data_IF_157650088116
#
_entry.id   IF_157650088116
#
_cell.length_a   1.000
_cell.length_b   1.000
_cell.length_c   1.000
_cell.angle_alpha   90.00
_cell.angle_beta   90.00
_cell.angle_gamma   90.00
#
_symmetry.space_group_name_H-M   'P 1'
#
loop_
_entity.id
_entity.type
_entity.pdbx_description
1 polymer ?
#
# COMPACT_ATOMS: atom_id res chain seq x y z
N UNK A 1 13.09 -18.88 -27.09
CA UNK A 1 11.53 -18.51 -26.97
C UNK A 1 11.58 -18.46 -25.82
N UNK A 2 11.33 -19.54 -25.15
CA UNK A 2 11.96 -19.99 -23.70
C UNK A 2 12.74 -19.10 -22.17
N UNK A 3 13.86 -18.83 -22.72
CA UNK A 3 14.75 -18.24 -21.75
C UNK A 3 14.20 -16.59 -21.87
N UNK A 4 13.20 -16.30 -23.14
CA UNK A 4 12.86 -14.45 -22.93
C UNK A 4 11.66 -14.41 -22.25
N UNK A 5 10.80 -15.31 -22.31
CA UNK A 5 9.47 -15.33 -21.35
C UNK A 5 9.61 -15.52 -19.81
N UNK A 6 10.51 -16.37 -19.63
CA UNK A 6 11.03 -16.49 -18.01
C UNK A 6 12.00 -15.35 -17.52
N UNK A 7 12.49 -14.87 -18.04
CA UNK A 7 13.34 -13.30 -18.25
C UNK A 7 12.36 -12.17 -17.92
N UNK A 8 11.57 -12.26 -19.00
CA UNK A 8 10.30 -11.03 -18.14
C UNK A 8 8.93 -11.35 -17.00
N UNK A 9 9.10 -13.01 -16.84
CA UNK A 9 8.05 -13.72 -16.09
C UNK A 9 8.73 -12.80 -14.78
N UNK A 10 9.80 -13.16 -14.19
CA UNK A 10 10.64 -12.76 -13.78
C UNK A 10 10.72 -10.88 -13.35
N UNK A 11 11.10 -10.26 -14.02
CA UNK A 11 10.92 -8.83 -14.21
C UNK A 11 9.19 -8.56 -13.73
N UNK A 12 8.68 -8.81 -14.12
CA UNK A 12 7.46 -8.65 -13.74
C UNK A 12 6.86 -9.10 -12.45
N UNK A 13 7.24 -10.12 -11.94
CA UNK A 13 7.14 -10.55 -10.68
C UNK A 13 7.94 -9.70 -9.59
N UNK A 14 8.67 -9.04 -9.23
CA UNK A 14 9.50 -7.95 -8.66
C UNK A 14 8.52 -6.96 -8.60
N UNK A 15 7.85 -6.14 -9.30
CA UNK A 15 7.04 -4.93 -9.15
C UNK A 15 5.88 -5.44 -8.40
N UNK A 16 5.17 -6.81 -8.31
CA UNK A 16 4.39 -7.17 -7.68
C UNK A 16 4.48 -7.53 -6.41
N UNK A 17 6.01 -8.10 -6.02
CA UNK A 17 6.22 -7.88 -5.08
C UNK A 17 6.31 -7.00 -3.84
N UNK A 18 6.72 -6.12 -4.42
CA UNK A 18 7.08 -4.42 -3.71
C UNK A 18 5.70 -3.91 -3.24
N UNK A 19 4.58 -4.49 -4.49
CA UNK A 19 3.28 -3.55 -4.25
C UNK A 19 2.76 -4.45 -2.64
N UNK A 20 2.85 -5.73 -2.60
CA UNK A 20 2.44 -6.45 -1.79
C UNK A 20 2.61 -6.28 -0.40
N UNK A 21 4.33 -5.91 -0.35
CA UNK A 21 5.25 -5.43 0.73
C UNK A 21 5.16 -4.40 1.26
N UNK A 22 4.82 -3.63 0.50
CA UNK A 22 4.40 -2.03 0.73
C UNK A 22 2.95 -1.75 0.77
N UNK A 23 2.19 -2.74 0.44
CA UNK A 23 0.76 -2.46 1.07
C UNK A 23 0.99 -3.26 2.67
N UNK A 24 1.22 -4.24 2.77
CA UNK A 24 1.53 -4.44 4.19
C UNK A 24 1.96 -4.07 5.25
N UNK A 25 3.23 -2.93 5.06
CA UNK A 25 3.81 -1.78 5.36
C UNK A 25 2.88 -0.86 6.07
N UNK A 26 2.11 -0.34 4.94
CA UNK A 26 1.06 0.62 5.25
C UNK A 26 -0.01 0.45 6.52
N UNK A 27 -0.31 -1.00 6.18
CA UNK A 27 -1.34 -1.93 7.52
C UNK A 27 -0.75 -1.22 8.71
N UNK A 28 0.54 -2.25 8.00
CA UNK A 28 1.47 -1.66 9.72
C UNK A 28 1.28 -0.34 10.49
N UNK A 29 1.71 0.49 9.51
CA UNK A 29 1.54 2.18 10.10
C UNK A 29 0.32 2.38 10.40
N UNK A 30 -0.80 2.50 9.49
CA UNK A 30 -2.05 2.38 9.98
C UNK A 30 -2.76 1.92 11.39
N UNK A 31 -2.24 0.49 11.52
CA UNK A 31 -1.96 0.13 13.01
C UNK A 31 -1.19 0.80 14.20
N UNK A 32 -0.25 1.31 14.17
CA UNK A 32 0.61 2.30 14.33
C UNK A 32 -0.07 3.16 15.18
N UNK A 33 0.08 4.18 13.93
CA UNK A 33 -0.51 5.53 14.25
C UNK A 33 -1.66 5.76 14.08
N UNK A 34 -3.21 5.48 13.67
CA UNK A 34 -3.97 5.69 14.00
C UNK A 34 -5.06 4.86 15.31
N UNK A 35 -5.16 5.54 15.84
CA UNK A 35 -6.19 5.30 16.85
C UNK A 35 -7.44 5.19 16.76
N UNK A 36 -8.16 6.36 16.16
CA UNK A 36 -9.35 7.10 16.26
C UNK A 36 -10.43 5.92 15.40
N UNK A 37 -9.65 5.94 14.23
CA UNK A 37 -10.57 5.32 12.65
C UNK A 37 -9.81 3.74 12.40
N UNK A 38 -8.63 2.83 12.65
CA UNK A 38 -7.49 2.41 12.16
C UNK A 38 -8.48 1.02 11.87
N UNK A 39 -9.45 0.85 11.99
CA UNK A 39 -10.41 -0.22 11.48
C UNK A 39 -10.87 -0.01 9.65
N UNK A 40 -11.75 1.55 10.11
CA UNK A 40 -11.65 1.85 8.67
C UNK A 40 -10.67 1.98 7.49
N UNK A 41 -9.59 2.48 8.38
CA UNK A 41 -8.22 2.69 7.53
C UNK A 41 -8.07 1.10 6.64
N UNK A 42 -7.64 -0.08 7.74
CA UNK A 42 -7.78 -1.06 7.68
C UNK A 42 -8.34 -1.63 6.19
N UNK A 43 -10.09 -1.20 6.21
CA UNK A 43 -11.02 -2.17 5.55
C UNK A 43 -10.20 -0.97 4.33
N UNK A 44 -10.25 -0.06 4.16
CA UNK A 44 -9.94 0.76 3.00
C UNK A 44 -8.54 0.33 1.89
N UNK A 45 -7.50 0.14 2.72
CA UNK A 45 -6.11 -0.09 2.72
C UNK A 45 -6.28 -1.73 2.38
N UNK A 46 -6.96 -2.46 2.81
CA UNK A 46 -7.29 -3.80 2.15
C UNK A 46 -8.12 -3.87 0.82
N UNK A 47 -9.47 -3.10 1.05
CA UNK A 47 -10.53 -3.49 -0.38
C UNK A 47 -9.70 -2.96 -1.36
N UNK A 48 -9.40 -1.69 -1.01
CA UNK A 48 -8.87 -1.03 -2.46
C UNK A 48 -7.35 -1.15 -2.91
N UNK A 49 -6.98 -2.22 -2.49
CA UNK A 49 -5.44 -2.27 -2.56
C UNK A 49 -4.22 -0.61 -2.94
N UNK A 50 -3.96 -0.75 -3.92
CA UNK A 50 -3.17 0.08 -4.53
C UNK A 50 -3.69 1.80 -4.62
N UNK A 51 -5.03 1.70 -4.75
CA UNK A 51 -6.23 2.90 -4.48
C UNK A 51 -6.06 2.99 -3.44
N UNK A 52 -6.37 1.91 -1.67
CA UNK A 52 -6.75 2.65 -0.88
C UNK A 52 -5.11 3.14 0.00
N UNK A 53 -4.04 2.63 -1.07
CA UNK A 53 -2.79 2.99 -0.21
C UNK A 53 -2.38 4.63 -0.64
N UNK A 54 -2.99 4.98 -1.98
CA UNK A 54 -2.37 6.19 -2.73
C UNK A 54 -3.65 6.89 -1.94
N UNK A 55 -4.72 6.86 -1.68
CA UNK A 55 -5.79 7.75 -0.71
C UNK A 55 -5.17 7.52 0.64
N UNK A 56 -4.92 7.08 1.25
CA UNK A 56 -4.05 6.75 2.67
C UNK A 56 -2.94 7.63 2.34
N UNK A 57 -2.02 7.42 1.79
CA UNK A 57 -0.97 9.29 1.28
C UNK A 57 -1.37 9.82 1.32
N UNK A 58 -2.54 10.63 0.23
CA UNK A 58 -3.16 12.05 0.26
C UNK A 58 -4.23 12.32 0.90
N UNK A 59 -5.02 11.80 1.91
CA UNK A 59 -5.37 11.99 3.25
C UNK A 59 -4.81 12.24 4.17
N UNK A 60 -3.95 11.10 4.56
CA UNK A 60 -3.13 10.92 6.15
C UNK A 60 -2.12 12.60 5.94
N UNK A 61 -1.12 12.29 4.81
CA UNK A 61 -0.75 13.47 4.24
C UNK A 61 -1.16 14.93 4.43
N UNK A 62 -2.32 14.99 4.16
CA UNK A 62 -3.20 16.76 4.57
C UNK A 62 -3.68 16.52 6.20
N UNK A 63 -3.93 15.36 6.70
CA UNK A 63 -4.08 15.31 8.02
C UNK A 63 -2.85 15.95 9.03
N UNK A 64 -1.97 15.24 8.65
CA UNK A 64 -0.45 15.50 9.41
C UNK A 64 -0.31 17.20 9.28
N UNK A 65 -0.59 17.87 7.99
CA UNK A 65 -0.48 19.25 7.76
C UNK A 65 -1.13 20.42 8.15
N UNK A 66 -2.90 19.98 8.37
CA UNK A 66 -3.94 20.62 8.98
C UNK A 66 -3.53 20.75 10.66
N UNK A 67 -2.87 19.57 11.01
CA UNK A 67 -2.86 19.62 12.42
C UNK A 67 -1.41 20.65 12.99
N UNK A 68 -0.97 21.65 12.48
CA UNK A 68 0.37 22.29 12.78
C UNK A 68 -1.05 23.62 12.52
#
# INVERSE_FOLDING_TARGET
>A
MFEVVSGFLAFALIPILLLIAFQIWMIYDVVKYQQKDRALWIIIVVLANTIGALIYFFTERRRRVKGA
#
